data_IF_455259730100
#
_entry.id   IF_455259730100
#
_cell.length_a   1.000
_cell.length_b   1.000
_cell.length_c   1.000
_cell.angle_alpha   90.00
_cell.angle_beta   90.00
_cell.angle_gamma   90.00
#
_symmetry.space_group_name_H-M   'P 1'
#
loop_
_entity.id
_entity.type
_entity.pdbx_description
1 polymer ?
#
# COMPACT_ATOMS: atom_id res chain seq x y z
N UNK A 1 32.89 25.85 12.68
CA UNK A 1 31.87 25.35 12.52
C UNK A 1 31.79 23.88 11.68
N UNK A 2 32.73 24.25 10.37
CA UNK A 2 32.61 23.80 9.19
C UNK A 2 33.79 22.49 9.31
N UNK A 3 35.17 23.13 10.11
CA UNK A 3 36.42 21.62 10.39
C UNK A 3 35.77 21.02 11.43
N UNK A 4 35.08 20.64 12.35
CA UNK A 4 34.43 19.60 13.34
C UNK A 4 33.33 18.73 12.70
N UNK A 5 31.94 19.56 11.76
CA UNK A 5 31.20 18.98 11.13
C UNK A 5 32.25 18.09 9.97
N UNK A 6 33.11 18.31 9.64
CA UNK A 6 33.69 17.37 8.46
C UNK A 6 34.14 16.10 9.20
N UNK A 7 35.06 16.66 11.14
CA UNK A 7 35.73 15.34 11.55
C UNK A 7 34.88 14.49 12.11
N UNK A 8 33.66 14.73 12.31
CA UNK A 8 32.41 14.13 12.56
C UNK A 8 32.07 13.42 11.62
N UNK A 9 31.75 13.90 10.46
CA UNK A 9 31.70 12.89 9.22
C UNK A 9 32.20 11.92 8.74
N UNK A 10 33.81 12.12 9.29
CA UNK A 10 34.48 11.36 8.65
C UNK A 10 34.78 10.14 10.25
N UNK A 11 34.25 10.28 11.24
CA UNK A 11 34.52 9.45 12.14
C UNK A 11 33.25 8.57 12.02
N UNK A 12 32.15 9.12 11.55
CA UNK A 12 30.44 8.60 11.27
C UNK A 12 31.34 6.88 10.40
N UNK A 13 31.87 7.79 9.08
CA UNK A 13 31.78 7.02 7.74
C UNK A 13 32.52 5.90 7.95
N UNK A 14 34.01 5.95 8.72
CA UNK A 14 34.79 4.99 9.54
C UNK A 14 33.94 3.79 10.12
N UNK A 15 32.88 4.81 11.46
CA UNK A 15 32.39 3.74 12.05
C UNK A 15 31.45 2.51 11.42
N UNK A 16 30.83 3.07 10.50
CA UNK A 16 29.63 2.55 9.59
C UNK A 16 29.97 2.07 8.18
N UNK A 17 31.27 2.25 7.60
CA UNK A 17 31.45 1.69 6.00
C UNK A 17 31.37 0.43 5.96
N UNK A 18 31.49 -0.57 7.12
CA UNK A 18 31.46 -1.78 6.71
C UNK A 18 29.84 -2.40 6.98
N UNK A 19 28.73 -1.45 7.48
CA UNK A 19 27.43 -1.92 7.32
C UNK A 19 27.07 -2.30 6.30
N UNK A 20 26.39 -3.33 5.71
CA UNK A 20 25.72 -4.18 4.63
C UNK A 20 24.14 -4.34 5.02
N UNK A 21 23.44 -4.55 3.66
CA UNK A 21 22.11 -5.65 3.73
C UNK A 21 22.75 -6.81 3.30
N UNK A 22 21.96 -7.94 4.47
CA UNK A 22 22.26 -9.36 3.85
C UNK A 22 20.88 -9.94 3.03
N UNK A 23 20.99 -10.84 2.57
CA UNK A 23 20.00 -11.33 2.09
C UNK A 23 18.36 -11.50 2.57
N UNK A 24 18.83 -11.54 4.03
CA UNK A 24 17.58 -11.80 5.11
C UNK A 24 17.10 -10.53 5.59
N UNK A 25 17.50 -9.44 4.66
CA UNK A 25 17.24 -7.87 4.88
C UNK A 25 17.60 -7.35 5.90
N UNK A 26 18.73 -8.49 7.21
CA UNK A 26 19.35 -7.95 8.38
C UNK A 26 20.49 -6.71 8.21
N UNK A 27 20.86 -5.72 8.26
CA UNK A 27 21.62 -4.92 8.32
C UNK A 27 22.71 -5.97 9.67
N UNK A 28 23.96 -5.99 8.70
CA UNK A 28 25.49 -6.50 9.51
C UNK A 28 26.83 -5.83 9.33
N UNK A 29 27.66 -5.95 10.31
CA UNK A 29 28.66 -5.50 9.96
C UNK A 29 29.62 -6.37 9.15
N UNK A 30 30.80 -6.23 8.77
CA UNK A 30 31.99 -7.30 8.45
C UNK A 30 32.36 -8.67 9.42
N UNK A 31 32.14 -8.22 10.54
CA UNK A 31 32.10 -9.61 11.76
C UNK A 31 30.83 -10.43 11.71
N UNK A 32 29.69 -9.90 11.12
CA UNK A 32 28.35 -10.63 11.09
C UNK A 32 27.83 -10.67 11.96
N UNK A 33 28.11 -9.56 13.10
CA UNK A 33 27.21 -9.12 14.09
C UNK A 33 25.67 -8.35 13.36
N UNK A 34 24.81 -8.52 13.88
CA UNK A 34 23.42 -7.96 13.40
C UNK A 34 23.29 -6.70 14.34
N UNK A 35 23.20 -5.31 13.31
CA UNK A 35 22.73 -4.10 13.68
C UNK A 35 21.23 -3.64 13.71
N UNK A 36 20.55 -3.97 12.64
CA UNK A 36 19.70 -4.06 12.67
C UNK A 36 18.89 -5.73 11.99
N UNK A 37 18.10 -6.21 12.86
CA UNK A 37 17.06 -7.20 11.86
C UNK A 37 16.18 -7.20 10.50
N UNK A 38 15.83 -5.98 10.28
CA UNK A 38 15.07 -5.47 9.07
C UNK A 38 15.76 -3.84 8.97
N UNK A 39 16.19 -3.85 8.10
CA UNK A 39 16.58 -2.63 7.20
C UNK A 39 15.54 -1.74 7.24
N UNK A 40 15.41 -0.75 8.11
CA UNK A 40 14.03 0.51 8.38
C UNK A 40 13.52 -0.38 9.11
N UNK A 41 12.89 -1.24 9.61
CA UNK A 41 11.79 -1.73 10.18
C UNK A 41 11.24 -2.48 8.82
N UNK A 42 10.99 -1.95 7.59
CA UNK A 42 9.93 -2.16 6.70
C UNK A 42 10.81 -3.01 5.48
N UNK A 43 12.81 -3.09 5.32
CA UNK A 43 13.21 -3.43 4.57
C UNK A 43 12.65 -2.80 2.80
N UNK A 44 12.80 -1.40 2.97
CA UNK A 44 12.20 -0.41 1.96
C UNK A 44 13.30 0.15 1.44
N UNK A 45 13.41 0.41 0.08
CA UNK A 45 14.73 1.71 -0.16
C UNK A 45 13.87 2.78 -0.34
N UNK A 46 14.54 4.26 1.02
CA UNK A 46 14.54 5.64 0.76
C UNK A 46 14.81 6.02 -0.10
N UNK A 47 14.95 5.59 -1.81
CA UNK A 47 14.99 5.77 -2.80
C UNK A 47 13.84 5.83 -3.93
N UNK A 48 12.93 5.21 -3.75
CA UNK A 48 11.98 4.99 -4.18
C UNK A 48 10.26 5.66 -3.14
N UNK A 49 10.95 6.18 -2.02
CA UNK A 49 9.67 6.62 -1.21
C UNK A 49 9.06 8.10 -1.86
N UNK A 50 7.72 8.11 -1.60
CA UNK A 50 6.66 9.07 -2.33
C UNK A 50 6.23 9.61 -1.58
N UNK A 51 5.47 11.08 -1.26
CA UNK A 51 4.67 11.38 -0.78
C UNK A 51 3.65 11.74 -1.07
N UNK A 52 2.16 10.56 -0.16
CA UNK A 52 0.85 10.66 -1.51
C UNK A 52 -0.04 11.17 -0.22
N UNK A 53 -0.85 11.78 -0.71
CA UNK A 53 -1.96 12.27 0.06
C UNK A 53 -3.41 11.03 0.41
N UNK A 54 -3.58 10.90 1.56
CA UNK A 54 -4.87 10.40 2.18
C UNK A 54 -5.77 10.93 2.41
N UNK A 55 -6.91 11.06 1.32
CA UNK A 55 -7.75 12.07 1.90
C UNK A 55 -8.81 11.40 2.82
N UNK A 56 -9.19 10.21 3.25
CA UNK A 56 -9.53 9.34 4.26
C UNK A 56 -10.08 9.79 5.60
N UNK A 57 -8.59 10.74 5.78
CA UNK A 57 -7.99 11.06 7.02
C UNK A 57 -9.19 12.66 7.33
N UNK A 58 -8.98 13.49 6.24
CA UNK A 58 -10.14 14.67 6.15
C UNK A 58 -11.66 14.25 5.88
N UNK A 59 -11.75 13.19 5.37
CA UNK A 59 -13.41 13.11 4.88
C UNK A 59 -14.35 12.68 6.26
N UNK A 60 -15.39 12.82 6.47
CA UNK A 60 -16.50 12.99 7.24
C UNK A 60 -16.74 11.75 7.25
N UNK A 61 -17.53 10.53 8.39
CA UNK A 61 -17.61 9.45 8.14
C UNK A 61 -18.99 9.31 6.79
N UNK A 62 -19.70 10.44 6.93
CA UNK A 62 -20.92 10.08 5.62
C UNK A 62 -19.79 10.66 4.18
N UNK A 63 -19.48 10.60 4.23
CA UNK A 63 -18.27 11.21 2.89
C UNK A 63 -17.84 9.99 2.54
N UNK A 64 -17.34 9.45 3.71
CA UNK A 64 -16.60 8.13 3.19
C UNK A 64 -17.93 6.86 3.30
N UNK A 65 -19.03 6.89 3.51
CA UNK A 65 -20.14 6.03 3.80
C UNK A 65 -20.67 6.19 1.98
N UNK A 66 -20.23 7.78 1.79
CA UNK A 66 -21.17 7.72 0.10
C UNK A 66 -20.14 7.00 -0.86
N UNK A 67 -18.87 7.33 -0.77
CA UNK A 67 -17.75 7.18 -1.66
C UNK A 67 -17.08 5.75 -1.49
N UNK A 68 -17.28 4.85 -0.12
CA UNK A 68 -16.99 3.08 -0.56
C UNK A 68 -17.71 2.36 -0.07
N UNK A 69 -18.84 2.66 0.56
CA UNK A 69 -19.88 1.93 1.18
C UNK A 69 -21.46 1.79 0.00
N UNK A 70 -20.91 0.12 -0.80
CA UNK A 70 -22.27 0.24 -1.26
C UNK A 70 -23.26 -0.67 -0.60
N UNK A 71 -24.74 0.20 -0.39
CA UNK A 71 -25.47 -0.37 0.05
C UNK A 71 -26.63 -1.43 -0.43
N UNK A 72 -27.46 -1.69 0.08
CA UNK A 72 -28.35 -3.17 -0.84
C UNK A 72 -29.23 -2.59 -1.42
N UNK A 73 -29.63 -1.23 -1.71
CA UNK A 73 -30.48 -0.91 -2.78
C UNK A 73 -30.06 -0.42 -4.00
N UNK A 74 -28.50 -0.93 -4.24
CA UNK A 74 -27.49 -0.12 -5.27
C UNK A 74 -28.00 -0.93 -6.52
N UNK A 75 -28.38 -0.51 -7.55
CA UNK A 75 -28.58 -0.90 -8.62
C UNK A 75 -28.09 -1.53 -9.57
N UNK A 76 -27.25 -2.62 -9.10
CA UNK A 76 -26.05 -3.13 -10.10
C UNK A 76 -25.99 -3.29 -11.76
N UNK A 77 -26.93 -3.46 -12.02
CA UNK A 77 -27.62 -3.57 -13.84
C UNK A 77 -26.88 -2.48 -14.17
N UNK A 78 -26.83 -1.04 -13.67
CA UNK A 78 -26.48 0.04 -14.49
C UNK A 78 -24.93 0.25 -14.65
N UNK A 79 -24.29 -0.23 -13.37
CA UNK A 79 -22.66 -0.62 -13.29
C UNK A 79 -21.98 -1.64 -13.51
N UNK A 80 -22.33 -2.33 -13.48
CA UNK A 80 -21.68 -4.17 -14.02
C UNK A 80 -22.29 -5.08 -14.60
N UNK A 81 -22.14 -5.31 -15.29
CA UNK A 81 -22.23 -6.62 -16.63
C UNK A 81 -23.53 -7.69 -16.28
N UNK A 82 -24.53 -8.01 -16.81
CA UNK A 82 -25.40 -8.67 -16.19
C UNK A 82 -25.26 -9.91 -15.97
N UNK A 83 -24.39 -10.51 -16.37
CA UNK A 83 -23.63 -11.57 -16.40
C UNK A 83 -22.84 -11.71 -14.54
N UNK A 84 -22.24 -10.79 -14.67
CA UNK A 84 -21.45 -10.17 -13.48
C UNK A 84 -22.05 -10.12 -12.01
N UNK A 85 -23.20 -8.98 -12.51
CA UNK A 85 -24.68 -9.17 -11.56
C UNK A 85 -25.15 -10.23 -11.07
N UNK A 86 -25.29 -11.00 -11.57
CA UNK A 86 -25.96 -12.36 -11.36
C UNK A 86 -25.46 -13.24 -10.83
N UNK A 87 -23.99 -13.27 -10.77
CA UNK A 87 -23.45 -14.10 -10.32
C UNK A 87 -22.70 -13.78 -8.47
N UNK A 88 -23.32 -12.42 -8.11
CA UNK A 88 -22.87 -11.99 -7.28
C UNK A 88 -24.43 -11.96 -6.21
N UNK A 89 -25.73 -11.87 -7.00
CA UNK A 89 -26.64 -11.93 -6.11
C UNK A 89 -27.23 -13.49 -5.76
N UNK A 90 -26.14 -14.00 -6.19
CA UNK A 90 -26.33 -15.62 -5.90
C UNK A 90 -25.52 -16.31 -4.51
N UNK A 91 -24.62 -15.25 -4.52
CA UNK A 91 -23.94 -15.71 -3.05
C UNK A 91 -24.48 -14.70 -1.90
N UNK A 92 -25.01 -15.58 -0.92
CA UNK A 92 -26.01 -15.48 0.15
C UNK A 92 -25.58 -14.32 1.00
N UNK A 93 -24.03 -14.42 1.01
CA UNK A 93 -23.29 -13.50 2.07
C UNK A 93 -23.13 -12.43 1.63
N UNK A 94 -23.06 -11.77 0.46
CA UNK A 94 -22.95 -10.70 -0.13
C UNK A 94 -22.65 -9.84 0.41
N UNK A 95 -24.09 -9.71 0.90
CA UNK A 95 -23.80 -7.88 2.05
C UNK A 95 -23.25 -7.71 2.96
N UNK A 96 -22.83 -9.29 4.06
CA UNK A 96 -21.92 -9.18 5.15
C UNK A 96 -20.36 -9.21 4.66
N UNK A 97 -20.06 -9.37 3.59
CA UNK A 97 -18.67 -9.47 3.15
C UNK A 97 -18.54 -7.86 2.90
N UNK A 98 -19.41 -6.85 2.19
CA UNK A 98 -19.33 -5.58 1.80
C UNK A 98 -19.01 -5.17 2.97
N UNK A 99 -19.83 -5.20 3.90
CA UNK A 99 -20.49 -4.75 5.73
C UNK A 99 -18.97 -4.69 6.65
N UNK A 100 -18.36 -5.94 6.25
CA UNK A 100 -17.16 -6.63 6.84
C UNK A 100 -16.04 -5.55 6.57
N UNK A 101 -16.06 -5.24 4.75
CA UNK A 101 -14.66 -4.77 4.58
C UNK A 101 -15.05 -3.39 4.54
N UNK A 102 -16.35 -2.69 4.90
CA UNK A 102 -16.51 -1.29 5.10
C UNK A 102 -16.29 -0.60 6.92
N UNK A 103 -16.44 -1.90 7.82
CA UNK A 103 -15.88 -1.84 9.18
C UNK A 103 -14.30 -2.03 9.48
N UNK A 104 -14.07 -2.52 8.21
CA UNK A 104 -12.22 -2.38 8.10
C UNK A 104 -11.69 -1.39 7.47
N UNK A 105 -12.26 -0.12 6.92
CA UNK A 105 -12.03 0.93 6.28
C UNK A 105 -12.03 1.34 7.31
N UNK A 106 -13.00 1.80 8.28
CA UNK A 106 -13.21 2.42 9.33
C UNK A 106 -12.57 2.05 10.57
N UNK A 107 -12.04 1.12 10.65
CA UNK A 107 -10.84 0.47 11.97
C UNK A 107 -9.34 1.35 11.05
N UNK A 108 -9.52 1.14 9.77
CA UNK A 108 -7.94 1.83 8.97
C UNK A 108 -8.15 2.98 9.42
N UNK A 109 -9.55 3.83 9.16
CA UNK A 109 -8.93 5.09 9.43
C UNK A 109 -8.86 5.74 10.58
N UNK A 110 -9.41 4.99 12.04
CA UNK A 110 -8.88 5.24 13.36
C UNK A 110 -7.80 5.22 13.52
N UNK A 111 -6.98 3.92 12.88
CA UNK A 111 -5.56 3.81 13.14
C UNK A 111 -4.64 4.54 12.59
N UNK A 112 -4.81 5.22 11.47
CA UNK A 112 -3.92 6.32 11.11
C UNK A 112 -4.07 7.58 11.80
N UNK A 113 -5.33 7.88 11.97
CA UNK A 113 -5.66 9.09 13.15
C UNK A 113 -5.16 8.99 14.50
N UNK A 114 -5.00 7.69 14.92
CA UNK A 114 -4.70 7.68 16.29
C UNK A 114 -3.23 7.10 16.22
N UNK A 115 -2.79 6.09 15.65
CA UNK A 115 -1.35 5.37 15.72
C UNK A 115 -0.25 6.60 14.76
N UNK A 116 -0.55 6.78 13.67
CA UNK A 116 0.50 7.01 13.06
C UNK A 116 0.32 9.19 12.83
N UNK A 117 -0.42 9.17 12.40
CA UNK A 117 -0.41 10.38 12.79
C UNK A 117 -1.27 11.54 14.24
N UNK A 118 -1.05 10.40 15.02
CA UNK A 118 -1.11 11.11 16.50
C UNK A 118 -2.18 11.97 16.22
N UNK A 119 -3.31 12.24 16.38
CA UNK A 119 -4.01 13.48 15.88
C UNK A 119 -3.56 15.15 15.16
N UNK A 120 -2.61 14.43 14.17
CA UNK A 120 -1.60 15.79 13.46
C UNK A 120 -2.46 15.67 12.21
N UNK A 121 -3.06 16.64 11.55
CA UNK A 121 -3.99 16.54 10.61
C UNK A 121 -3.11 16.48 9.64
N UNK A 122 -1.81 16.01 9.69
CA UNK A 122 -1.10 15.54 7.92
C UNK A 122 -1.99 15.16 7.11
N UNK A 123 -2.19 14.95 6.06
CA UNK A 123 -2.72 14.07 5.00
C UNK A 123 -1.86 12.95 4.19
N UNK A 124 -0.51 13.36 3.82
CA UNK A 124 0.46 12.66 3.58
C UNK A 124 1.08 11.57 4.14
N UNK A 125 1.28 10.30 2.98
CA UNK A 125 2.51 9.12 3.51
C UNK A 125 2.91 8.91 2.99
N UNK A 126 3.94 9.02 3.49
CA UNK A 126 4.95 8.37 2.76
C UNK A 126 5.53 6.81 2.29
N UNK A 127 5.30 6.52 1.01
CA UNK A 127 5.33 4.96 0.71
C UNK A 127 5.89 4.80 -0.64
N UNK A 128 6.84 3.79 -0.77
CA UNK A 128 7.24 3.37 -1.84
C UNK A 128 6.16 3.32 -3.07
N UNK A 129 5.30 2.55 -2.96
CA UNK A 129 4.41 2.39 -3.72
C UNK A 129 2.85 3.05 -3.65
N UNK A 130 2.90 3.90 -5.17
CA UNK A 130 1.86 5.25 -5.33
C UNK A 130 0.52 4.46 -5.71
N UNK A 131 -0.21 3.87 -4.89
CA UNK A 131 -1.36 2.66 -5.78
C UNK A 131 -2.27 3.54 -6.49
N UNK A 132 -2.81 4.99 -6.14
CA UNK A 132 -3.91 5.63 -6.90
C UNK A 132 -2.83 6.12 -8.34
N UNK A 133 -1.71 6.36 -8.58
CA UNK A 133 -1.24 6.92 -9.41
C UNK A 133 -1.07 5.53 -10.67
N UNK A 134 -0.97 4.14 -10.11
CA UNK A 134 -0.55 3.47 -10.46
C UNK A 134 -2.39 2.79 -11.64
N UNK A 135 -3.24 2.86 -10.81
CA UNK A 135 -4.40 2.93 -11.18
C UNK A 135 -4.73 4.54 -12.39
N UNK A 136 -4.36 5.48 -12.16
CA UNK A 136 -5.15 6.03 -13.14
C UNK A 136 -4.42 6.14 -14.26
N UNK A 137 -2.52 5.39 -14.33
CA UNK A 137 -1.95 5.55 -15.29
C UNK A 137 -2.03 3.86 -16.41
N UNK A 138 -3.10 3.47 -15.63
CA UNK A 138 -3.87 2.06 -16.89
C UNK A 138 -5.05 1.78 -16.61
N UNK A 139 -5.60 2.99 -16.33
CA UNK A 139 -7.31 2.71 -16.79
C UNK A 139 -7.40 3.12 -17.99
N UNK A 140 -8.23 2.74 -19.04
CA UNK A 140 -9.00 3.33 -20.62
C UNK A 140 -10.00 3.44 -20.41
N UNK A 141 -9.69 4.94 -20.36
CA UNK A 141 -11.26 5.80 -19.88
C UNK A 141 -12.54 5.05 -21.36
N UNK A 142 -13.49 3.72 -20.88
CA UNK A 142 -14.24 3.50 -22.03
C UNK A 142 -15.44 3.31 -21.02
N UNK A 143 -16.61 4.35 -22.05
CA UNK A 143 -18.14 4.27 -21.94
C UNK A 143 -18.49 2.99 -21.37
N UNK A 144 -17.85 1.54 -21.13
CA UNK A 144 -18.58 0.49 -21.04
C UNK A 144 -18.56 0.19 -19.48
N UNK A 145 -19.45 -1.02 -19.13
CA UNK A 145 -19.62 -1.37 -17.59
C UNK A 145 -18.79 -2.10 -17.20
N UNK A 146 -18.56 -2.35 -15.87
CA UNK A 146 -17.65 -3.38 -15.26
C UNK A 146 -17.75 -4.68 -15.98
N UNK A 147 -17.12 -5.40 -15.78
CA UNK A 147 -17.27 -6.92 -15.80
C UNK A 147 -16.42 -7.61 -14.84
N UNK A 148 -16.03 -6.96 -13.80
CA UNK A 148 -15.42 -7.47 -12.42
C UNK A 148 -16.33 -7.33 -11.46
N UNK A 149 -16.92 -8.05 -10.21
CA UNK A 149 -18.02 -7.84 -9.75
C UNK A 149 -17.11 -7.28 -7.93
N UNK A 150 -17.77 -6.93 -7.04
CA UNK A 150 -17.35 -6.27 -5.70
C UNK A 150 -16.42 -7.31 -5.04
N UNK A 151 -17.18 -8.73 -4.56
CA UNK A 151 -16.46 -9.74 -4.13
C UNK A 151 -15.77 -10.21 -4.48
N UNK A 152 -15.19 -10.47 -5.78
CA UNK A 152 -14.37 -10.84 -6.68
C UNK A 152 -13.12 -9.57 -6.76
N UNK A 153 -13.44 -8.33 -6.73
CA UNK A 153 -12.15 -7.46 -6.05
C UNK A 153 -12.08 -7.79 -4.51
N UNK A 154 -12.50 -7.90 -3.87
CA UNK A 154 -12.26 -8.19 -2.51
C UNK A 154 -11.44 -9.40 -1.96
N UNK A 155 -11.79 -10.16 -3.32
CA UNK A 155 -10.79 -11.31 -2.74
C UNK A 155 -9.36 -11.65 -3.73
N UNK A 156 -9.13 -10.98 -4.84
CA UNK A 156 -8.18 -10.48 -5.26
C UNK A 156 -7.19 -9.34 -4.27
N UNK A 157 -7.38 -8.17 -3.63
CA UNK A 157 -6.89 -7.82 -2.92
C UNK A 157 -6.02 -8.55 -1.94
N UNK A 158 -7.04 -9.87 -1.11
CA UNK A 158 -7.01 -10.68 -0.33
C UNK A 158 -5.26 -10.95 -0.57
N UNK A 159 -5.66 -11.95 -1.92
CA UNK A 159 -4.55 -12.40 -2.54
C UNK A 159 -3.06 -11.90 -2.93
N UNK A 160 -3.63 -10.43 -3.48
CA UNK A 160 -2.26 -9.19 -3.68
C UNK A 160 -1.50 -9.34 -2.49
N UNK A 161 -2.07 -8.74 -1.34
CA UNK A 161 -1.56 -8.65 0.00
C UNK A 161 -0.88 -10.04 0.87
N UNK A 162 -1.43 -11.53 0.32
CA UNK A 162 -0.73 -11.95 0.56
C UNK A 162 0.61 -12.54 -0.08
N UNK A 163 0.78 -12.02 -1.45
CA UNK A 163 1.18 -12.37 -2.51
C UNK A 163 3.11 -11.39 -2.35
N UNK A 164 2.41 -10.15 -2.15
CA UNK A 164 3.41 -9.42 -1.12
C UNK A 164 3.91 -9.47 0.12
N UNK A 165 3.63 -10.45 0.86
CA UNK A 165 3.80 -10.72 2.48
C UNK A 165 4.57 -12.42 2.24
N UNK A 166 4.76 -12.54 1.59
CA UNK A 166 5.07 -14.34 1.17
C UNK A 166 6.11 -14.55 2.56
N UNK A 167 7.15 -13.41 3.28
CA UNK A 167 7.61 -13.36 3.81
C UNK A 167 7.41 -12.97 4.88
N UNK A 168 7.62 -13.68 5.71
CA UNK A 168 6.77 -13.21 6.96
C UNK A 168 7.17 -11.97 7.62
N UNK A 169 8.52 -11.62 7.48
CA UNK A 169 8.95 -10.33 7.68
C UNK A 169 8.41 -9.42 7.56
N UNK A 170 7.50 -9.16 6.66
CA UNK A 170 6.48 -7.94 6.01
C UNK A 170 5.11 -7.99 6.15
N UNK A 171 4.93 -9.22 7.40
CA UNK A 171 3.62 -9.05 7.77
C UNK A 171 3.04 -7.99 8.73
N UNK A 172 4.18 -7.19 9.40
CA UNK A 172 3.76 -6.14 10.12
C UNK A 172 3.29 -4.71 9.24
N UNK A 173 3.59 -4.77 7.92
CA UNK A 173 3.29 -3.27 7.06
C UNK A 173 1.98 -3.13 6.71
N UNK A 174 1.70 -2.85 8.19
CA UNK A 174 0.02 -2.24 7.50
C UNK A 174 0.14 -1.49 6.95
N UNK A 175 0.64 -0.30 6.74
CA UNK A 175 0.20 1.20 5.81
C UNK A 175 -0.11 0.83 4.20
N UNK A 176 0.47 -0.48 3.50
CA UNK A 176 0.35 -1.08 2.62
C UNK A 176 -0.86 -1.83 2.37
N UNK A 177 -1.04 -2.51 3.46
CA UNK A 177 -2.57 -2.84 3.76
C UNK A 177 -3.57 -2.31 3.41
N UNK A 178 -3.85 -1.11 4.31
CA UNK A 178 -4.38 0.26 4.63
C UNK A 178 -4.35 0.72 3.13
N UNK A 179 -3.42 1.14 2.21
CA UNK A 179 -3.31 1.84 1.03
C UNK A 179 -3.86 0.87 0.01
N UNK A 180 -4.13 -0.35 -0.01
CA UNK A 180 -4.84 -1.63 -0.95
C UNK A 180 -6.16 -1.38 -0.56
N UNK A 181 -6.70 -1.42 0.72
CA UNK A 181 -7.94 -1.64 0.43
C UNK A 181 -9.06 -0.12 0.35
N UNK A 182 -8.04 0.89 0.62
CA UNK A 182 -8.45 2.41 0.30
C UNK A 182 -8.64 2.70 -0.94
N UNK A 183 -7.65 2.28 -2.10
CA UNK A 183 -7.62 2.67 -3.22
C UNK A 183 -8.21 1.72 -3.79
N UNK A 184 -7.94 0.39 -3.58
CA UNK A 184 -8.26 -0.91 -4.74
C UNK A 184 -10.01 -1.18 -4.06
N UNK A 185 -10.67 0.03 -3.25
CA UNK A 185 -11.90 -0.14 -3.32
C UNK A 185 -12.69 -0.47 -3.76
N UNK A 186 -13.82 -1.60 -3.67
CA UNK A 186 -14.72 -1.92 -5.07
C UNK A 186 -15.43 -0.80 -5.42
N UNK A 187 -16.24 0.04 -4.87
CA UNK A 187 -17.13 0.89 -5.32
C UNK A 187 -16.29 2.39 -6.23
N UNK A 188 -15.24 2.73 -5.96
CA UNK A 188 -14.34 4.23 -6.55
C UNK A 188 -13.70 3.11 -7.63
N UNK A 189 -13.36 1.88 -7.99
CA UNK A 189 -13.06 0.90 -9.23
C UNK A 189 -14.49 0.72 -9.90
N UNK A 190 -15.20 1.04 -9.59
CA UNK A 190 -16.88 0.35 -10.67
C UNK A 190 -17.56 1.45 -10.91
N UNK A 191 -17.61 2.57 -9.88
CA UNK A 191 -18.25 3.45 -10.51
C UNK A 191 -17.65 5.18 -10.66
N UNK A 192 -16.57 5.06 -10.27
CA UNK A 192 -15.38 6.26 -10.25
C UNK A 192 -14.37 5.50 -11.85
N UNK A 193 -13.88 4.44 -11.83
CA UNK A 193 -13.20 3.95 -13.10
C UNK A 193 -13.72 2.63 -13.85
N UNK A 194 -14.45 2.31 -13.87
CA UNK A 194 -15.59 1.48 -14.75
C UNK A 194 -14.47 0.16 -15.16
N UNK A 195 -13.85 0.27 -14.23
CA UNK A 195 -12.52 -0.94 -14.55
C UNK A 195 -13.11 -2.43 -14.80
N UNK A 196 -12.50 -2.88 -15.94
CA UNK A 196 -12.59 -4.46 -16.46
C UNK A 196 -11.16 -4.69 -16.07
N UNK A 197 -11.85 -6.53 -15.72
CA UNK A 197 -11.60 -7.65 -15.34
C UNK A 197 -9.74 -7.88 -15.53
N UNK A 198 -9.81 -7.36 -17.09
CA UNK A 198 -7.92 -7.36 -17.20
C UNK A 198 -7.34 -6.49 -16.83
N UNK A 199 -7.50 -5.17 -17.03
CA UNK A 199 -7.40 -3.86 -16.02
C UNK A 199 -6.98 -3.68 -14.62
N UNK A 200 -8.16 -4.59 -14.09
CA UNK A 200 -7.57 -5.09 -12.90
C UNK A 200 -6.38 -5.78 -12.50
N UNK A 201 -6.32 -7.16 -13.69
CA UNK A 201 -5.13 -7.72 -13.68
C UNK A 201 -3.85 -6.97 -13.75
N UNK A 202 -3.79 -6.28 -14.38
CA UNK A 202 -2.75 -5.51 -15.01
C UNK A 202 -2.29 -4.44 -13.49
N UNK A 203 -3.58 -3.37 -13.19
CA UNK A 203 -2.76 -2.98 -12.15
C UNK A 203 -2.47 -3.63 -10.94
N UNK A 204 -2.94 -5.15 -10.32
CA UNK A 204 -2.44 -5.68 -9.01
C UNK A 204 -1.17 -5.83 -9.69
N UNK A 205 -0.89 -6.91 -10.81
CA UNK A 205 0.41 -7.47 -11.40
C UNK A 205 1.94 -6.02 -11.63
N UNK A 206 1.19 -4.75 -11.73
CA UNK A 206 2.47 -3.40 -11.82
C UNK A 206 2.18 -3.37 -10.25
N UNK A 207 1.66 -3.18 -9.19
CA UNK A 207 1.50 -2.82 -7.88
C UNK A 207 2.52 -3.84 -7.46
N UNK A 208 2.63 -4.93 -7.23
CA UNK A 208 3.24 -6.43 -7.39
C UNK A 208 4.56 -6.28 -7.73
N UNK A 209 4.98 -6.01 -8.86
CA UNK A 209 6.07 -5.33 -9.23
C UNK A 209 7.38 -4.47 -8.89
N UNK A 210 6.52 -3.18 -8.79
CA UNK A 210 6.30 -1.79 -7.88
C UNK A 210 6.55 -2.03 -6.50
N UNK A 211 6.16 -2.94 -5.88
CA UNK A 211 6.67 -3.18 -3.98
C UNK A 211 7.74 -4.45 -3.91
N UNK A 212 8.04 -5.01 -5.02
CA UNK A 212 9.11 -6.20 -4.64
C UNK A 212 10.42 -5.00 -5.59
N UNK A 213 10.08 -4.15 -6.60
CA UNK A 213 10.96 -3.30 -6.83
C UNK A 213 11.52 -2.50 -5.94
N UNK A 214 10.78 -1.93 -4.68
CA UNK A 214 10.91 -0.97 -3.71
C UNK A 214 11.75 -1.70 -2.72
N UNK A 215 12.41 -3.00 -2.56
CA UNK A 215 12.61 -3.58 -1.73
C UNK A 215 14.09 -2.97 -1.69
N UNK A 216 15.00 -3.09 -0.80
CA UNK A 216 16.31 -2.39 -0.07
C UNK A 216 17.00 -3.81 -1.14
N UNK A 217 17.83 -3.26 -2.01
CA UNK A 217 19.09 -4.71 -2.57
C UNK A 217 20.15 -5.25 -1.39
N UNK A 218 19.93 -6.70 -1.51
CA UNK A 218 21.12 -7.24 -0.47
C UNK A 218 22.21 -6.92 -1.12
N UNK A 219 23.38 -6.70 -0.44
CA UNK A 219 24.51 -6.27 -0.04
C UNK A 219 24.80 -4.50 -0.40
N UNK A 220 24.00 -3.91 -0.36
CA UNK A 220 23.65 -2.24 -0.35
C UNK A 220 24.63 -1.77 0.70
N UNK A 221 25.26 -0.79 0.84
CA UNK A 221 26.44 -0.03 2.08
C UNK A 221 25.15 0.56 2.66
N UNK A 222 24.64 0.70 3.29
CA UNK A 222 23.25 1.60 4.12
C UNK A 222 24.25 2.39 5.01
N UNK A 223 25.33 1.62 6.12
CA UNK A 223 26.16 3.14 6.44
C UNK A 223 26.58 3.42 5.97
N UNK A 224 27.48 3.69 4.97
CA UNK A 224 27.69 5.42 4.40
C UNK A 224 26.59 5.93 3.77
N UNK A 225 25.82 5.49 3.58
CA UNK A 225 24.93 6.38 3.03
C UNK A 225 23.90 6.96 4.39
N UNK A 226 24.13 6.16 5.82
CA UNK A 226 23.40 6.90 6.56
C UNK A 226 24.40 8.18 6.98
N UNK A 227 25.94 7.70 7.01
CA UNK A 227 26.98 8.67 7.14
C UNK A 227 26.70 9.75 6.88
N UNK A 228 26.63 9.72 5.41
CA UNK A 228 26.37 11.19 4.64
C UNK A 228 24.83 11.67 4.69
N UNK A 229 24.05 11.08 5.05
CA UNK A 229 22.81 12.10 5.75
C UNK A 229 22.81 12.78 6.61
N UNK A 230 23.85 12.75 7.48
CA UNK A 230 24.00 13.60 8.70
C UNK A 230 25.06 14.88 8.53
#
# INVERSE_FOLDING_TARGET
KTSTTGYVQRQLIKAMEDLKVSYDYSVRDSGGNIVQFIYGDDAMDATFVESQPLLIIKLSIDDITEKMYFSADTKWNKLIKVNSASRMLKDTKYQDKIDENFKKILNHREYLISVIFNKDPQNNINYPVHIQRIIENNITKKNTKSDINPIEILKLNSKLIKKCFILEKFKNNKIFEILVDIHLNPKLLIQKYNISKEEYTIITDKIYKKFNESKISPGEMVGVLAAQSI
#
